data_IF_564702932436
#
_entry.id   IF_564702932436
#
_cell.length_a   1.000
_cell.length_b   1.000
_cell.length_c   1.000
_cell.angle_alpha   90.00
_cell.angle_beta   90.00
_cell.angle_gamma   90.00
#
_symmetry.space_group_name_H-M   'P 1'
#
loop_
_entity.id
_entity.type
_entity.pdbx_description
1 polymer ?
#
# COMPACT_ATOMS: atom_id res chain seq x y z
N UNK A 1 20.90 -10.30 2.22
CA UNK A 1 20.14 -9.63 1.89
C UNK A 1 19.46 -9.97 0.56
N UNK A 2 17.92 -9.72 0.44
CA UNK A 2 17.32 -9.90 -0.83
C UNK A 2 17.14 -8.57 -1.30
N UNK A 3 17.66 -8.30 -3.06
CA UNK A 3 17.79 -6.95 -3.52
C UNK A 3 16.55 -6.25 -3.37
N UNK A 4 16.53 -5.30 -3.29
CA UNK A 4 15.07 -4.29 -3.60
C UNK A 4 14.72 -4.48 -5.31
N UNK A 5 13.12 -5.11 -5.10
CA UNK A 5 12.99 -5.27 -6.85
C UNK A 5 11.20 -4.71 -6.30
N UNK A 6 10.97 -4.03 -7.48
CA UNK A 6 9.87 -3.77 -7.63
C UNK A 6 9.06 -4.23 -9.13
N UNK A 7 7.71 -4.99 -8.48
CA UNK A 7 7.11 -4.47 -10.14
C UNK A 7 5.68 -4.19 -10.24
N UNK A 8 5.92 -3.69 -11.05
CA UNK A 8 4.90 -2.95 -11.52
C UNK A 8 5.23 -1.37 -11.09
N UNK A 9 4.61 -0.27 -11.53
CA UNK A 9 4.39 1.19 -11.29
C UNK A 9 4.75 1.96 -10.07
N UNK A 10 5.54 2.98 -9.60
CA UNK A 10 6.01 3.58 -8.40
C UNK A 10 5.63 5.10 -8.85
N UNK A 11 4.74 5.71 -8.12
CA UNK A 11 4.56 7.22 -7.76
C UNK A 11 4.46 8.24 -6.81
N UNK A 12 4.83 9.62 -6.55
CA UNK A 12 4.54 10.25 -5.66
C UNK A 12 4.36 11.56 -5.90
N UNK A 13 3.32 12.01 -4.86
CA UNK A 13 2.69 13.29 -5.46
C UNK A 13 1.77 13.60 -3.92
N UNK A 14 1.79 14.65 -3.64
CA UNK A 14 2.45 16.07 -4.32
C UNK A 14 4.04 16.42 -4.36
N UNK A 15 4.72 15.40 -3.69
CA UNK A 15 6.23 15.72 -3.83
C UNK A 15 6.73 15.44 -4.88
N UNK A 16 7.79 15.89 -5.27
CA UNK A 16 8.67 15.28 -6.33
C UNK A 16 9.65 14.21 -6.72
N UNK A 17 9.75 13.98 -7.84
CA UNK A 17 11.15 12.83 -7.81
C UNK A 17 12.18 13.10 -6.97
N UNK A 18 12.82 14.02 -6.43
CA UNK A 18 13.58 14.16 -5.66
C UNK A 18 13.87 13.19 -4.27
N UNK A 19 12.24 13.15 -3.74
CA UNK A 19 12.02 12.21 -3.01
C UNK A 19 11.88 10.67 -2.96
N UNK A 20 12.13 10.47 -3.93
CA UNK A 20 12.36 8.75 -4.47
C UNK A 20 14.02 8.33 -4.90
N UNK A 21 14.67 8.79 -3.36
CA UNK A 21 16.37 8.61 -3.31
C UNK A 21 16.58 7.00 -3.04
N UNK A 22 17.67 6.65 -3.83
CA UNK A 22 17.64 5.55 -3.92
C UNK A 22 18.21 4.92 -4.55
N UNK A 23 16.66 5.20 -5.72
CA UNK A 23 16.19 4.16 -7.06
C UNK A 23 17.00 4.48 -8.15
N UNK A 24 18.06 5.55 -8.16
CA UNK A 24 19.22 5.46 -9.56
C UNK A 24 18.22 6.13 -10.94
N UNK A 25 17.45 7.35 -10.62
CA UNK A 25 16.43 7.24 -11.85
C UNK A 25 16.98 7.94 -12.82
N UNK A 26 16.44 7.44 -13.93
CA UNK A 26 17.00 7.90 -15.29
C UNK A 26 15.31 8.21 -15.82
N UNK A 27 15.38 9.61 -16.27
CA UNK A 27 14.22 10.43 -16.77
C UNK A 27 14.06 9.75 -18.45
N UNK A 28 12.94 8.90 -18.68
CA UNK A 28 12.62 9.10 -20.10
C UNK A 28 12.93 10.36 -21.04
N UNK A 29 13.17 10.27 -22.37
CA UNK A 29 13.14 11.59 -23.24
C UNK A 29 11.89 12.15 -23.27
N UNK A 30 10.66 12.00 -22.78
CA UNK A 30 9.57 12.49 -22.76
C UNK A 30 9.27 13.70 -21.36
N UNK A 31 10.37 12.82 -20.44
CA UNK A 31 10.22 13.50 -19.08
C UNK A 31 8.98 13.26 -18.46
N UNK A 32 8.27 12.28 -19.12
CA UNK A 32 6.86 11.70 -18.44
C UNK A 32 6.57 10.69 -17.10
N UNK A 33 7.88 10.42 -17.09
CA UNK A 33 8.56 8.99 -16.51
C UNK A 33 9.34 8.61 -15.90
N UNK A 34 10.15 8.52 -15.48
CA UNK A 34 11.48 7.43 -15.23
C UNK A 34 11.34 6.14 -15.06
N UNK A 35 13.04 5.60 -15.78
CA UNK A 35 13.34 4.08 -14.84
C UNK A 35 13.93 3.78 -13.87
N UNK A 36 14.30 2.73 -13.49
CA UNK A 36 15.09 2.25 -12.52
C UNK A 36 15.22 0.59 -12.66
N UNK A 37 16.45 0.40 -12.24
CA UNK A 37 17.12 -0.71 -12.46
C UNK A 37 16.15 -1.91 -11.12
N UNK A 38 16.13 -1.40 -10.18
CA UNK A 38 15.54 -1.58 -9.37
C UNK A 38 13.38 -1.65 -9.26
N UNK A 39 12.94 -1.51 -10.79
CA UNK A 39 11.53 -1.10 -11.15
C UNK A 39 11.55 -1.37 -12.17
N UNK A 40 10.64 -3.21 -12.51
CA UNK A 40 10.15 -3.29 -13.09
C UNK A 40 8.34 -2.49 -13.74
N UNK A 41 8.74 -1.61 -14.09
CA UNK A 41 7.61 -0.27 -14.53
C UNK A 41 8.13 0.61 -15.21
N UNK A 42 7.14 1.92 -14.72
CA UNK A 42 7.95 3.17 -15.02
C UNK A 42 7.49 3.53 -13.26
N UNK A 43 8.39 4.97 -13.30
CA UNK A 43 8.34 5.49 -12.06
C UNK A 43 7.72 7.08 -12.54
N UNK A 44 6.85 7.91 -11.56
CA UNK A 44 6.25 8.87 -11.78
C UNK A 44 6.08 9.68 -10.62
N UNK A 45 6.18 11.31 -10.97
CA UNK A 45 6.41 11.92 -10.18
C UNK A 45 5.77 13.80 -10.52
N UNK A 46 5.43 14.25 -9.28
CA UNK A 46 4.53 15.98 -9.45
C UNK A 46 5.16 16.57 -10.44
N UNK A 47 6.46 16.65 -10.75
CA UNK A 47 7.27 17.63 -11.43
C UNK A 47 7.66 17.31 -12.83
N UNK A 48 6.94 15.67 -13.03
CA UNK A 48 7.28 15.34 -14.20
C UNK A 48 6.35 16.01 -15.29
N UNK A 49 6.35 16.31 -16.63
CA UNK A 49 5.77 16.70 -18.05
C UNK A 49 4.34 16.26 -17.80
N UNK A 50 3.49 17.02 -18.17
CA UNK A 50 1.91 16.19 -18.89
C UNK A 50 1.80 15.63 -19.23
N UNK A 51 1.28 14.58 -19.29
CA UNK A 51 -0.25 14.55 -18.18
C UNK A 51 0.37 13.66 -16.90
N UNK A 52 1.38 13.55 -16.65
CA UNK A 52 2.19 12.74 -15.07
C UNK A 52 1.41 13.81 -14.26
N UNK A 53 1.62 14.69 -13.81
CA UNK A 53 1.17 15.80 -12.42
C UNK A 53 -0.64 15.52 -12.44
N UNK A 54 -1.10 15.50 -13.45
CA UNK A 54 -2.30 15.58 -13.39
C UNK A 54 -3.25 13.91 -13.24
N UNK A 55 -2.44 12.68 -13.65
CA UNK A 55 -2.44 11.30 -13.51
C UNK A 55 -2.63 11.37 -12.10
N UNK A 56 -1.43 11.39 -11.28
CA UNK A 56 -0.95 11.19 -9.81
C UNK A 56 -2.10 11.93 -8.90
N UNK A 57 -2.68 13.34 -9.33
CA UNK A 57 -3.18 14.26 -8.34
C UNK A 57 -4.72 12.68 -8.26
N UNK A 58 -4.96 12.78 -9.25
CA UNK A 58 -6.12 11.71 -9.29
C UNK A 58 -6.16 9.98 -8.74
N UNK A 59 -4.68 9.44 -8.65
CA UNK A 59 -4.42 8.45 -7.88
C UNK A 59 -3.64 8.40 -6.65
N UNK A 60 -3.92 9.98 -6.02
CA UNK A 60 -3.82 9.94 -4.56
C UNK A 60 -5.46 10.46 -4.24
N UNK A 61 -6.27 11.46 -5.07
CA UNK A 61 -7.57 11.16 -4.42
C UNK A 61 -8.13 9.71 -4.67
N UNK A 62 -8.14 9.06 -5.36
CA UNK A 62 -8.64 7.53 -5.45
C UNK A 62 -8.30 6.58 -4.42
N UNK A 63 -6.86 6.69 -4.14
CA UNK A 63 -6.16 6.52 -3.05
C UNK A 63 -6.93 7.11 -1.18
N UNK A 64 -7.11 8.27 -1.56
CA UNK A 64 -7.76 8.61 -0.27
C UNK A 64 -9.31 8.32 0.26
N UNK A 65 -9.99 8.28 -1.13
CA UNK A 65 -11.25 7.39 -1.11
C UNK A 65 -11.50 5.91 -1.03
N UNK A 66 -10.17 5.38 -1.41
CA UNK A 66 -10.37 4.03 -0.86
C UNK A 66 -10.30 3.85 0.69
N UNK A 67 -9.11 4.49 0.84
CA UNK A 67 -8.73 4.49 2.22
C UNK A 67 -10.17 4.99 3.44
N UNK A 68 -11.14 5.85 2.51
CA UNK A 68 -12.02 6.35 3.30
C UNK A 68 -13.06 5.34 3.44
N UNK A 69 -13.14 4.28 2.23
CA UNK A 69 -14.09 3.05 2.36
C UNK A 69 -13.89 2.48 3.46
N UNK A 70 -12.44 2.04 3.27
CA UNK A 70 -12.09 0.77 3.73
C UNK A 70 -12.21 1.22 5.72
N UNK A 71 -12.39 2.42 5.62
CA UNK A 71 -12.02 2.77 7.28
C UNK A 71 -13.40 2.84 7.46
N UNK A 72 -14.51 3.30 6.61
CA UNK A 72 -15.55 3.68 7.03
C UNK A 72 -16.99 1.87 6.80
N UNK A 73 -16.34 1.12 6.38
CA UNK A 73 -17.05 0.09 6.89
C UNK A 73 -17.37 -0.35 7.94
N UNK A 74 -19.14 -0.63 7.70
CA UNK A 74 -19.67 -1.06 9.00
C UNK A 74 -19.75 -2.15 9.57
N UNK A 75 -20.31 -2.65 10.90
CA UNK A 75 -20.76 -4.19 11.10
C UNK A 75 -19.52 -5.29 11.43
N UNK A 76 -18.15 -4.74 11.54
CA UNK A 76 -17.27 -5.86 11.62
C UNK A 76 -17.68 -7.43 11.99
N UNK A 77 -17.05 -8.48 11.29
CA UNK A 77 -17.31 -9.89 11.41
C UNK A 77 -16.71 -9.80 12.70
N UNK A 78 -15.32 -9.29 13.32
CA UNK A 78 -14.18 -9.47 13.95
C UNK A 78 -13.84 -8.28 14.76
N UNK A 79 -13.88 -8.39 16.17
CA UNK A 79 -13.46 -7.22 16.50
C UNK A 79 -12.67 -7.53 18.01
N UNK A 80 -11.51 -7.10 17.60
CA UNK A 80 -10.52 -7.07 18.84
C UNK A 80 -9.91 -8.56 19.13
N UNK A 81 -9.80 -9.12 17.90
CA UNK A 81 -8.98 -10.75 17.70
C UNK A 81 -7.89 -10.95 18.63
N UNK A 82 -7.30 -11.17 19.03
CA UNK A 82 -5.75 -11.73 19.49
C UNK A 82 -5.31 -10.43 20.31
N UNK A 83 -6.40 -9.90 20.58
CA UNK A 83 -5.76 -8.05 21.64
C UNK A 83 -4.87 -7.63 20.81
N UNK A 84 -4.92 -7.22 19.36
CA UNK A 84 -3.54 -6.82 18.64
C UNK A 84 -2.81 -8.05 18.20
N UNK A 85 -2.53 -8.84 19.19
CA UNK A 85 -1.35 -9.90 18.35
C UNK A 85 -1.85 -10.78 17.74
N UNK A 86 -1.15 -10.78 16.64
CA UNK A 86 -2.05 -12.02 15.27
C UNK A 86 -1.75 -13.01 15.10
N UNK A 87 -0.58 -13.41 15.54
CA UNK A 87 0.81 -14.28 15.76
C UNK A 87 0.33 -15.69 15.39
N UNK A 88 0.55 -15.94 14.00
CA UNK A 88 0.03 -17.59 14.27
C UNK A 88 -1.57 -18.33 13.79
N UNK A 89 -2.30 -16.61 13.88
CA UNK A 89 -3.82 -17.37 13.27
C UNK A 89 -4.43 -17.29 11.88
N UNK A 90 -5.10 -17.99 12.01
CA UNK A 90 -5.43 -18.01 10.41
C UNK A 90 -6.84 -17.59 10.14
N UNK A 91 -7.07 -16.51 9.65
CA UNK A 91 -7.82 -15.54 9.55
C UNK A 91 -8.60 -15.95 8.24
N UNK A 92 -10.29 -16.13 8.60
CA UNK A 92 -11.27 -16.66 7.67
C UNK A 92 -11.85 -14.86 6.99
N UNK A 93 -12.43 -14.54 5.80
CA UNK A 93 -12.87 -13.95 4.97
C UNK A 93 -13.49 -13.10 5.97
N UNK A 94 -13.92 -11.93 5.44
CA UNK A 94 -14.41 -10.15 6.69
C UNK A 94 -13.83 -9.47 7.09
N UNK A 95 -14.51 -8.97 7.45
CA UNK A 95 -13.93 -7.01 8.65
C UNK A 95 -13.77 -7.45 9.31
N UNK A 96 -12.36 -7.05 9.62
CA UNK A 96 -12.26 -6.91 10.81
C UNK A 96 -11.40 -5.36 11.66
N UNK A 97 -11.92 -5.35 13.11
CA UNK A 97 -11.83 -4.11 13.56
C UNK A 97 -10.62 -4.35 14.87
N UNK A 98 -9.72 -3.21 14.93
CA UNK A 98 -9.10 -3.35 16.22
C UNK A 98 -8.99 -1.58 16.52
N UNK A 99 -8.96 -1.06 17.60
CA UNK A 99 -9.29 -0.19 18.79
C UNK A 99 -7.63 0.39 18.75
N UNK A 100 -6.79 -0.48 18.68
CA UNK A 100 -5.16 -0.17 18.75
C UNK A 100 -4.62 -0.89 17.61
N UNK A 101 -3.10 -0.55 18.01
CA UNK A 101 -2.18 -1.23 17.06
C UNK A 101 -2.06 -2.65 16.63
N UNK A 102 -1.93 -3.13 15.78
CA UNK A 102 -1.86 -4.87 15.67
C UNK A 102 -0.23 -5.25 15.19
N UNK A 103 0.11 -6.61 15.66
CA UNK A 103 1.09 -7.11 15.09
C UNK A 103 1.73 -8.53 15.31
N UNK A 104 2.73 -9.06 14.48
CA UNK A 104 2.88 -10.27 14.48
C UNK A 104 4.50 -10.33 14.22
N UNK A 105 5.00 -10.89 14.03
CA UNK A 105 6.62 -11.40 14.13
C UNK A 105 7.08 -12.52 13.48
N UNK A 106 6.64 -13.82 13.18
CA UNK A 106 6.43 -15.21 11.97
C UNK A 106 5.12 -14.98 11.40
N UNK A 107 3.99 -15.57 11.43
CA UNK A 107 3.08 -15.37 10.55
C UNK A 107 1.71 -15.08 11.07
N UNK A 108 0.91 -14.68 9.87
CA UNK A 108 -0.39 -14.95 9.96
C UNK A 108 -1.04 -15.33 8.30
N UNK A 109 -1.87 -16.22 8.48
CA UNK A 109 -2.61 -16.89 7.44
C UNK A 109 -3.92 -16.29 6.97
N UNK A 110 -3.91 -16.07 6.06
CA UNK A 110 -5.59 -15.71 5.27
C UNK A 110 -6.14 -17.00 4.37
N UNK A 111 -6.98 -17.53 4.70
CA UNK A 111 -7.82 -18.99 4.26
C UNK A 111 -8.97 -18.67 4.00
N UNK A 112 -9.18 -18.92 2.65
CA UNK A 112 -10.37 -18.01 1.94
C UNK A 112 -10.07 -18.72 0.41
N UNK A 113 -11.37 -18.52 -0.15
CA UNK A 113 -11.47 -18.90 -1.57
C UNK A 113 -10.76 -17.56 -2.74
N UNK A 114 -10.19 -18.03 -4.03
CA UNK A 114 -9.81 -16.51 -4.94
C UNK A 114 -10.56 -15.21 -4.77
N UNK A 115 -11.66 -15.46 -4.35
CA UNK A 115 -12.69 -14.30 -4.44
C UNK A 115 -13.05 -13.77 -2.97
N UNK A 116 -12.76 -14.12 -2.29
CA UNK A 116 -13.15 -13.92 -0.78
C UNK A 116 -12.28 -12.54 -0.48
N UNK A 117 -12.69 -11.76 0.24
CA UNK A 117 -12.33 -10.49 0.56
C UNK A 117 -11.75 -10.53 2.38
N UNK A 118 -10.98 -9.57 2.49
CA UNK A 118 -10.38 -9.74 3.94
C UNK A 118 -10.33 -7.85 4.03
N UNK A 119 -10.51 -7.41 4.97
CA UNK A 119 -10.87 -5.60 5.27
C UNK A 119 -9.89 -5.64 6.68
N UNK A 120 -9.01 -4.93 6.72
CA UNK A 120 -8.94 -4.81 7.76
C UNK A 120 -8.33 -3.67 8.76
N UNK A 121 -8.98 -2.80 10.04
CA UNK A 121 -9.46 -1.68 10.20
C UNK A 121 -8.53 -1.74 11.22
N UNK A 122 -7.56 -0.98 11.81
CA UNK A 122 -6.50 -0.78 12.44
C UNK A 122 -6.26 0.35 13.05
N UNK A 123 -6.68 1.09 14.12
CA UNK A 123 -6.68 2.30 14.85
C UNK A 123 -5.41 2.66 15.45
N UNK A 124 -4.37 2.27 14.70
CA UNK A 124 -2.73 2.22 15.53
C UNK A 124 -2.04 1.93 14.50
N UNK A 125 -0.77 1.31 14.61
CA UNK A 125 0.42 1.04 13.73
C UNK A 125 0.03 -0.89 13.61
N UNK A 126 0.75 -0.74 12.58
CA UNK A 126 1.18 -2.14 12.00
C UNK A 126 2.64 -2.93 12.14
N UNK A 127 2.55 -3.50 12.94
CA UNK A 127 3.95 -4.06 13.55
C UNK A 127 4.02 -5.18 12.67
N UNK A 128 5.37 -5.78 11.84
CA UNK A 128 5.58 -6.84 11.33
C UNK A 128 7.56 -7.11 11.46
N UNK A 129 7.69 -8.62 11.67
CA UNK A 129 9.13 -8.54 12.15
C UNK A 129 9.40 -9.82 12.47
#
# INVERSE_FOLDING_TARGET
>A
TTPTSVTGNIGTSPITATAMTGFGLIADSSNTFSKSTFVTGNVYAADFTSPTPSMLTVAVLDMQAAYTDAAGRPNPDYVEIGAGTIEGLTLGPGLYKWGKGVGFTSSVTFNGTSTDVWILQIAGDVTVG
#
